data_IF_729419791963
#
_entry.id   IF_729419791963
#
_cell.length_a   1.000
_cell.length_b   1.000
_cell.length_c   1.000
_cell.angle_alpha   90.00
_cell.angle_beta   90.00
_cell.angle_gamma   90.00
#
_symmetry.space_group_name_H-M   'P 1'
#
loop_
_entity.id
_entity.type
_entity.pdbx_description
1 polymer ?
#
# COMPACT_ATOMS: atom_id res chain seq x y z
N UNK A 1 21.58 -49.85 -24.62
CA UNK A 1 20.41 -49.79 -23.90
C UNK A 1 20.79 -49.66 -22.73
N UNK A 2 20.40 -48.34 -21.86
CA UNK A 2 19.73 -47.30 -21.89
C UNK A 2 20.53 -46.16 -21.14
N UNK A 3 20.29 -44.46 -21.69
CA UNK A 3 20.53 -42.83 -20.88
C UNK A 3 19.44 -43.14 -20.24
N UNK A 4 19.76 -43.01 -19.26
CA UNK A 4 18.88 -41.69 -18.11
C UNK A 4 19.81 -40.90 -17.45
N UNK A 5 20.17 -39.56 -17.82
CA UNK A 5 18.86 -38.62 -17.97
C UNK A 5 19.45 -37.70 -16.99
N UNK A 6 20.33 -36.68 -16.65
CA UNK A 6 20.37 -35.74 -15.24
C UNK A 6 18.90 -34.71 -15.71
N UNK A 7 18.32 -35.07 -14.93
CA UNK A 7 17.16 -34.13 -14.27
C UNK A 7 18.10 -33.08 -13.56
N UNK A 8 18.21 -31.65 -14.64
CA UNK A 8 18.30 -30.92 -14.14
C UNK A 8 17.79 -30.11 -12.91
N UNK A 9 18.30 -29.59 -11.62
CA UNK A 9 17.75 -28.50 -10.75
C UNK A 9 17.22 -27.69 -11.38
N UNK A 10 16.04 -27.53 -11.61
CA UNK A 10 15.32 -25.85 -11.66
C UNK A 10 15.36 -25.29 -10.28
N UNK A 11 16.76 -24.88 -10.59
CA UNK A 11 16.50 -23.51 -9.40
C UNK A 11 15.52 -22.41 -9.67
N UNK A 12 14.61 -22.58 -9.56
CA UNK A 12 13.67 -21.52 -9.24
C UNK A 12 13.81 -20.38 -8.37
N UNK A 13 14.82 -20.13 -7.82
CA UNK A 13 14.54 -19.05 -6.79
C UNK A 13 13.34 -17.90 -6.55
N UNK A 14 12.56 -18.63 -5.21
CA UNK A 14 11.52 -17.75 -4.62
C UNK A 14 11.56 -16.24 -4.90
N UNK A 15 11.14 -15.87 -5.76
CA UNK A 15 11.11 -14.63 -6.03
C UNK A 15 9.97 -14.15 -4.67
N UNK A 16 10.13 -12.91 -4.21
CA UNK A 16 9.65 -12.69 -2.54
C UNK A 16 8.22 -13.26 -3.03
N UNK A 17 7.10 -13.49 -1.97
CA UNK A 17 5.70 -14.12 -2.36
C UNK A 17 5.08 -12.97 -2.72
N UNK A 18 3.92 -12.85 -3.61
CA UNK A 18 3.24 -11.47 -4.14
C UNK A 18 2.46 -11.06 -2.75
N UNK A 19 2.14 -12.13 -2.69
CA UNK A 19 1.37 -12.01 -0.98
C UNK A 19 2.03 -11.00 0.20
N UNK A 20 3.39 -10.78 -0.04
CA UNK A 20 3.81 -9.72 1.25
C UNK A 20 3.75 -8.11 0.60
N UNK A 21 3.30 -7.70 1.61
CA UNK A 21 3.13 -6.47 1.35
C UNK A 21 4.11 -5.75 2.08
N UNK A 22 5.23 -4.60 0.89
CA UNK A 22 6.20 -3.80 0.93
C UNK A 22 6.19 -2.66 1.25
N UNK A 23 6.88 -2.27 2.44
CA UNK A 23 6.40 -0.82 2.82
C UNK A 23 7.61 0.31 3.50
N UNK A 24 8.19 0.73 2.61
CA UNK A 24 9.30 1.64 2.17
C UNK A 24 8.86 2.99 2.92
N UNK A 25 10.10 4.13 3.20
CA UNK A 25 10.04 5.29 2.79
C UNK A 25 10.46 5.63 1.99
N UNK A 26 9.54 7.00 1.37
CA UNK A 26 10.51 7.81 -0.16
C UNK A 26 11.79 8.74 0.50
N UNK A 27 12.63 8.66 -0.55
CA UNK A 27 13.78 8.73 -0.26
C UNK A 27 13.72 10.62 -0.72
N UNK A 28 12.99 11.16 -1.55
CA UNK A 28 12.72 12.51 -1.93
C UNK A 28 11.60 13.40 -1.58
N UNK A 29 10.65 13.04 -0.71
CA UNK A 29 9.68 13.92 -0.17
C UNK A 29 8.93 12.55 1.35
N UNK A 30 8.58 13.49 2.37
CA UNK A 30 8.10 13.05 3.38
C UNK A 30 6.80 11.86 2.90
N UNK A 31 6.89 10.63 3.19
CA UNK A 31 5.79 9.48 3.09
C UNK A 31 6.84 8.24 2.71
N UNK A 32 5.93 7.30 2.40
CA UNK A 32 5.70 5.95 2.11
C UNK A 32 5.45 5.15 0.65
N UNK A 33 5.96 4.41 0.09
CA UNK A 33 5.72 3.59 -1.10
C UNK A 33 5.34 1.68 -0.30
N UNK A 34 4.16 1.77 -1.22
CA UNK A 34 3.77 0.58 -0.88
C UNK A 34 3.59 -0.51 -1.88
N UNK A 35 3.78 -1.97 -2.00
CA UNK A 35 4.38 -2.76 -2.83
C UNK A 35 3.53 -3.76 -2.65
N UNK A 36 3.10 -4.58 -3.48
CA UNK A 36 2.45 -5.94 -3.08
C UNK A 36 0.59 -6.07 -2.79
N UNK A 37 0.38 -6.77 -1.94
CA UNK A 37 -1.06 -6.95 -1.68
C UNK A 37 -1.19 -6.73 -0.26
N UNK A 38 -2.89 -5.57 -0.32
CA UNK A 38 -2.95 -4.95 0.99
C UNK A 38 -4.41 -6.15 0.94
N UNK A 39 -4.04 -7.29 1.50
CA UNK A 39 -5.12 -8.04 2.07
C UNK A 39 -4.95 -8.31 3.79
N UNK A 40 -5.93 -8.94 4.06
CA UNK A 40 -5.99 -9.44 5.53
C UNK A 40 -4.58 -10.30 6.58
N UNK A 41 -3.59 -11.01 4.74
CA UNK A 41 -2.85 -11.16 5.93
C UNK A 41 -1.85 -10.32 6.01
N UNK A 42 -1.86 -9.83 5.29
CA UNK A 42 -0.50 -8.16 5.07
C UNK A 42 -1.30 -7.04 6.16
N UNK A 43 -2.14 -7.24 6.51
CA UNK A 43 -2.99 -6.26 6.97
C UNK A 43 -2.24 -5.52 8.49
N UNK A 44 -1.43 -6.44 9.48
CA UNK A 44 -0.78 -5.65 10.34
C UNK A 44 0.18 -5.28 9.68
N UNK A 45 0.91 -5.17 8.66
CA UNK A 45 2.06 -4.27 8.06
C UNK A 45 1.53 -2.88 7.36
N UNK A 46 0.39 -3.31 6.71
CA UNK A 46 -0.22 -2.07 6.45
C UNK A 46 -1.14 -0.91 7.66
N UNK A 47 -1.61 -1.46 8.46
CA UNK A 47 -1.67 -0.79 9.64
C UNK A 47 -1.00 -0.01 10.73
N UNK A 48 0.53 -0.67 10.65
CA UNK A 48 1.79 -0.86 10.85
C UNK A 48 2.43 1.17 10.14
N UNK A 49 2.31 0.74 9.10
CA UNK A 49 2.26 2.01 8.01
C UNK A 49 1.63 2.97 7.89
N UNK A 50 0.23 3.19 8.34
CA UNK A 50 -0.24 3.86 8.80
C UNK A 50 -0.37 4.34 10.05
N UNK A 51 -0.10 3.75 10.83
CA UNK A 51 0.52 3.91 11.88
C UNK A 51 1.46 5.32 12.00
N UNK A 52 2.50 4.80 11.28
CA UNK A 52 3.90 6.16 11.27
C UNK A 52 3.60 6.71 10.85
N UNK A 53 2.41 7.03 9.35
CA UNK A 53 1.80 8.21 8.91
C UNK A 53 1.29 9.20 9.70
N UNK A 54 0.24 8.70 10.48
CA UNK A 54 -0.65 9.50 10.84
C UNK A 54 0.32 10.20 11.91
N UNK A 55 1.39 9.03 12.62
CA UNK A 55 2.62 9.76 13.68
C UNK A 55 4.04 11.34 12.71
N UNK A 56 3.65 11.27 11.90
CA UNK A 56 4.43 12.24 10.99
C UNK A 56 4.47 13.30 11.55
N UNK A 57 5.25 14.20 12.02
CA UNK A 57 4.79 16.22 12.08
C UNK A 57 4.97 16.63 10.83
N UNK A 58 5.17 15.93 9.34
CA UNK A 58 4.71 16.82 8.22
C UNK A 58 3.45 17.17 7.92
N UNK A 59 3.35 18.32 7.45
CA UNK A 59 1.90 18.77 7.16
C UNK A 59 1.56 18.16 6.12
N UNK A 60 2.30 17.59 4.72
CA UNK A 60 2.28 16.44 3.93
C UNK A 60 2.72 15.74 3.98
N UNK A 61 1.59 14.05 3.95
CA UNK A 61 2.38 13.05 3.73
C UNK A 61 2.13 12.27 2.48
N UNK A 62 2.95 11.91 1.82
CA UNK A 62 2.68 10.77 0.01
C UNK A 62 2.68 9.22 0.48
N UNK A 63 1.88 8.87 0.21
CA UNK A 63 1.17 7.25 -0.23
C UNK A 63 1.25 7.18 -1.33
N UNK A 64 2.31 6.69 -1.76
CA UNK A 64 2.79 6.12 -3.52
C UNK A 64 2.30 4.54 -3.41
N UNK A 65 1.37 4.16 -4.54
CA UNK A 65 0.77 3.14 -4.53
C UNK A 65 1.11 2.50 -5.71
N UNK A 66 1.39 2.68 -6.76
CA UNK A 66 1.88 2.18 -8.07
C UNK A 66 2.15 1.02 -8.03
N UNK A 67 2.85 0.12 -7.31
CA UNK A 67 3.18 -1.12 -6.91
C UNK A 67 2.38 -1.96 -6.42
N UNK A 68 1.26 -1.53 -5.87
CA UNK A 68 0.15 -2.17 -4.69
C UNK A 68 -1.21 -3.01 -6.20
N UNK A 69 -0.84 -3.98 -6.47
CA UNK A 69 -1.95 -5.12 -7.01
C UNK A 69 -3.27 -5.41 -7.08
N UNK A 70 -3.42 -5.67 -5.36
CA UNK A 70 -4.53 -5.89 -4.45
C UNK A 70 -4.68 -4.99 -3.66
N UNK A 71 -6.29 -4.27 -2.98
CA UNK A 71 -6.77 -3.89 -1.98
C UNK A 71 -7.83 -4.31 -1.56
N UNK A 72 -8.31 -4.51 -0.67
CA UNK A 72 -9.17 -5.54 0.15
C UNK A 72 -10.23 -3.61 0.74
N UNK A 73 -11.37 -4.02 1.08
CA UNK A 73 -12.03 -2.99 1.94
C UNK A 73 -11.73 -2.29 2.87
N UNK A 74 -11.42 -3.83 3.41
CA UNK A 74 -10.73 -3.20 5.26
C UNK A 74 -9.34 -2.59 5.54
N UNK A 75 -8.33 -2.45 4.35
CA UNK A 75 -7.37 -2.41 3.86
C UNK A 75 -8.28 -0.37 3.77
N UNK A 76 -8.75 -0.29 2.93
CA UNK A 76 -8.86 0.98 2.56
C UNK A 76 -9.97 2.10 3.56
N UNK A 77 -10.45 0.51 4.37
CA UNK A 77 -11.29 1.38 5.15
C UNK A 77 -10.63 1.94 6.25
N UNK A 78 -9.15 1.28 6.91
CA UNK A 78 -8.02 1.63 7.23
C UNK A 78 -7.45 2.86 7.19
N UNK A 79 -7.46 2.73 5.89
CA UNK A 79 -6.32 4.13 5.49
C UNK A 79 -7.59 5.47 5.95
N UNK A 80 -8.50 5.34 5.38
CA UNK A 80 -9.61 6.41 5.70
C UNK A 80 -9.98 6.80 7.30
N UNK A 81 -9.74 6.05 7.69
CA UNK A 81 -10.11 5.85 9.63
C UNK A 81 -8.56 7.04 9.83
N UNK A 82 -7.33 6.58 9.48
CA UNK A 82 -6.21 7.39 9.81
C UNK A 82 -5.97 8.53 9.36
N UNK A 83 -6.44 8.82 8.09
CA UNK A 83 -6.96 10.18 7.52
C UNK A 83 -7.92 10.92 8.36
N UNK A 84 -8.91 10.61 8.70
CA UNK A 84 -9.96 11.41 9.57
C UNK A 84 -9.67 11.66 11.33
N UNK A 85 -8.28 10.81 11.65
CA UNK A 85 -7.47 10.99 13.19
C UNK A 85 -6.53 11.68 13.10
N UNK A 86 -5.99 12.41 11.40
CA UNK A 86 -4.51 13.00 11.85
C UNK A 86 -5.04 14.47 11.92
N UNK A 87 -4.24 15.34 12.79
CA UNK A 87 -4.76 16.43 13.02
C UNK A 87 -4.75 17.56 11.96
N UNK A 88 -5.68 18.70 12.77
CA UNK A 88 -6.17 19.43 11.25
C UNK A 88 -4.89 20.21 10.99
N UNK A 89 -4.96 20.49 9.54
CA UNK A 89 -3.61 21.42 8.70
C UNK A 89 -2.57 19.81 8.26
N UNK A 90 -2.53 19.17 8.68
CA UNK A 90 -2.11 17.65 7.40
C UNK A 90 -3.15 17.26 6.72
N UNK A 91 -2.86 16.81 5.80
CA UNK A 91 -2.90 15.47 4.63
C UNK A 91 -2.02 14.39 4.52
N UNK A 92 -2.63 13.58 3.65
CA UNK A 92 -2.23 12.10 2.88
C UNK A 92 -2.37 12.69 1.59
N UNK A 93 -1.49 12.55 0.56
CA UNK A 93 -1.40 12.80 -0.72
C UNK A 93 -1.68 11.17 -1.25
N UNK A 94 -2.25 10.38 -1.94
CA UNK A 94 -2.09 9.26 -2.57
C UNK A 94 -2.03 9.45 -3.46
N UNK A 95 -0.86 8.60 -4.29
CA UNK A 95 -0.12 8.64 -5.16
C UNK A 95 -0.45 7.31 -6.46
N UNK A 96 -0.85 7.37 -7.44
CA UNK A 96 -1.19 6.35 -8.45
C UNK A 96 -2.18 5.49 -7.47
N UNK A 97 -3.21 5.49 -6.81
CA UNK A 97 -3.72 4.16 -6.54
C UNK A 97 -4.18 2.95 -7.05
N UNK A 98 -4.55 2.41 -6.86
CA UNK A 98 -5.37 1.02 -7.40
C UNK A 98 -6.68 1.33 -7.73
N UNK A 99 -7.31 1.54 -9.04
CA UNK A 99 -8.86 1.63 -9.20
C UNK A 99 -9.70 1.15 -7.70
N UNK A 100 -9.86 0.33 -7.77
CA UNK A 100 -10.47 -0.13 -6.84
C UNK A 100 -10.60 -0.21 -5.06
N UNK A 101 -9.12 0.87 -4.74
CA UNK A 101 -9.44 2.24 -3.74
C UNK A 101 -9.99 3.03 -3.73
N UNK A 102 -9.73 3.67 -5.59
CA UNK A 102 -10.60 4.91 -5.65
C UNK A 102 -11.67 4.79 -5.57
N UNK A 103 -12.51 3.46 -5.82
CA UNK A 103 -13.60 3.52 -6.17
C UNK A 103 -14.54 3.04 -4.58
N UNK A 104 -13.49 2.69 -3.59
CA UNK A 104 -14.35 2.46 -1.92
C UNK A 104 -14.24 3.52 -1.21
N UNK A 105 -13.20 4.64 -1.42
CA UNK A 105 -12.42 5.83 -1.03
C UNK A 105 -13.96 6.98 -1.24
N UNK A 106 -14.69 7.02 -2.70
CA UNK A 106 -15.46 7.83 -3.45
C UNK A 106 -17.00 7.22 -2.71
N UNK A 107 -17.26 5.87 -2.80
CA UNK A 107 -18.59 5.32 -2.32
C UNK A 107 -18.50 5.71 -0.67
N UNK A 108 -17.90 5.25 -0.32
CA UNK A 108 -17.70 5.46 1.66
C UNK A 108 -17.41 6.28 2.49
N UNK A 109 -16.37 7.42 1.54
CA UNK A 109 -16.00 8.42 2.52
C UNK A 109 -15.45 9.31 0.87
N UNK A 110 -16.73 10.15 0.47
CA UNK A 110 -17.17 11.17 -0.05
C UNK A 110 -16.61 12.81 0.45
N UNK A 111 -15.82 13.00 -0.11
CA UNK A 111 -15.35 14.09 0.85
C UNK A 111 -14.52 14.34 1.96
N UNK A 112 -13.40 12.82 1.95
CA UNK A 112 -12.22 12.98 3.06
C UNK A 112 -11.43 13.94 2.71
N UNK A 113 -11.31 15.21 3.35
CA UNK A 113 -10.86 16.24 3.17
C UNK A 113 -8.72 16.22 3.37
N UNK A 114 -9.37 15.08 4.62
CA UNK A 114 -7.40 15.41 4.66
C UNK A 114 -6.67 14.06 3.35
N UNK A 115 -7.73 13.60 2.90
CA UNK A 115 -6.51 12.79 1.53
C UNK A 115 -6.99 13.67 0.18
N UNK A 116 -5.51 13.97 -0.07
CA UNK A 116 -6.18 14.10 -2.36
C UNK A 116 -5.28 12.84 -2.58
N UNK A 117 -6.07 12.79 -3.97
CA UNK A 117 -5.53 11.60 -4.57
C UNK A 117 -5.12 11.94 -6.01
N UNK A 118 -4.20 11.25 -6.55
CA UNK A 118 -3.49 11.81 -7.60
C UNK A 118 -2.98 10.36 -8.32
N UNK A 119 -3.17 10.82 -10.05
CA UNK A 119 -2.61 9.60 -10.54
C UNK A 119 -4.42 8.91 -11.01
N UNK A 120 -4.22 7.93 -11.06
CA UNK A 120 -5.26 7.32 -11.70
C UNK A 120 -6.49 6.19 -10.98
#
# INVERSE_FOLDING_TARGET
MGSSGEAGTLSASPGPPTSALRVLPLTDRPGWQAAGEVSLLTRPAWEQALCHLARSDEETCHLELSAVTFVEVAGVSALAMTAQGIPQGRRIVIEEPPAALRRVLDLFWPGLLTVEVMGR
#
